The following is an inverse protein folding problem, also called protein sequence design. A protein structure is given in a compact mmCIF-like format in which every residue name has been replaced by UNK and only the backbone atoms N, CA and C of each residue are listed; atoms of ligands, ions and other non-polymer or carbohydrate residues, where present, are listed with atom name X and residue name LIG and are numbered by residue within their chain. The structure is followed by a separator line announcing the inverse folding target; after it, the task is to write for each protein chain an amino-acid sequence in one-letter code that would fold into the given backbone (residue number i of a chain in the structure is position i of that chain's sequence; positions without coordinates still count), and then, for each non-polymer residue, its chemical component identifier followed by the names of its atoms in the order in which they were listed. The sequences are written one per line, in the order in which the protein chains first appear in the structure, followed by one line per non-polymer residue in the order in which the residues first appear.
data_IF_336020346021
#
_entry.id   IF_336020346021
#
_cell.length_a   1.000
_cell.length_b   1.000
_cell.length_c   1.000
_cell.angle_alpha   90.00
_cell.angle_beta   90.00
_cell.angle_gamma   90.00
#
_symmetry.space_group_name_H-M   'P 1'
#
loop_
_entity.id
_entity.type
_entity.pdbx_description
1 polymer ?
#
# COMPACT_ATOMS: atom_id res chain seq x y z
N UNK A 1 -4.37 4.35 -2.18
CA UNK A 1 -2.68 4.18 -2.80
C UNK A 1 -2.37 3.68 -3.68
N UNK A 2 -1.21 4.19 -4.03
CA UNK A 2 -0.13 3.96 -5.26
C UNK A 2 -0.15 2.42 -4.69
N UNK A 3 0.59 1.35 -3.88
CA UNK A 3 0.41 0.28 -3.79
C UNK A 3 -0.60 -0.36 -3.67
N UNK A 4 -1.93 -0.25 -3.45
CA UNK A 4 -3.44 -0.45 -3.78
C UNK A 4 -3.40 -0.58 -4.58
N UNK A 5 -3.15 0.28 -6.31
CA UNK A 5 -3.05 0.32 -7.36
C UNK A 5 -2.68 -0.85 -8.08
N UNK A 6 -1.45 -0.97 -7.71
CA UNK A 6 0.19 -1.74 -8.12
C UNK A 6 -0.71 -3.26 -7.63
N UNK A 7 -1.00 -3.75 -6.67
CA UNK A 7 -2.07 -4.73 -5.91
C UNK A 7 -2.82 -5.12 -7.08
N UNK A 8 -3.67 -4.30 -7.12
CA UNK A 8 -5.14 -4.71 -8.03
C UNK A 8 -4.93 -5.01 -9.18
N UNK A 9 -3.41 -4.22 -10.19
CA UNK A 9 -3.11 -4.60 -11.22
C UNK A 9 -1.83 -5.25 -11.40
N UNK A 10 -1.81 -6.11 -10.48
CA UNK A 10 -0.51 -6.83 -10.72
C UNK A 10 -0.61 -8.39 -11.69
N UNK A 11 -1.46 -8.05 -12.11
CA UNK A 11 -1.63 -9.47 -13.17
C UNK A 11 -1.30 -8.80 -14.37
N UNK A 12 -1.48 -7.34 -15.05
CA UNK A 12 -0.95 -6.58 -16.08
C UNK A 12 0.38 -6.43 -16.26
N UNK A 13 1.26 -6.17 -15.51
CA UNK A 13 2.70 -5.93 -15.65
C UNK A 13 3.50 -7.71 -15.80
N UNK A 14 2.48 -8.79 -14.46
CA UNK A 14 3.30 -9.57 -14.62
C UNK A 14 3.22 -10.78 -16.16
N UNK A 15 1.65 -10.66 -16.86
CA UNK A 15 1.70 -11.28 -17.99
C UNK A 15 1.81 -10.63 -19.34
N UNK A 16 2.36 -9.20 -19.30
CA UNK A 16 3.37 -8.40 -20.32
C UNK A 16 5.12 -8.95 -19.62
N UNK A 17 5.64 -8.94 -18.73
CA UNK A 17 6.85 -9.62 -18.32
C UNK A 17 7.27 -10.93 -18.85
N UNK A 18 6.50 -11.85 -18.88
CA UNK A 18 6.01 -13.16 -19.37
C UNK A 18 6.26 -13.02 -21.15
N UNK A 19 5.54 -11.91 -21.55
CA UNK A 19 5.30 -12.05 -23.37
C UNK A 19 7.10 -11.79 -23.69
N UNK A 20 7.41 -10.76 -22.72
CA UNK A 20 8.93 -9.99 -23.18
C UNK A 20 9.65 -10.90 -22.81
N UNK A 21 10.07 -12.06 -21.92
CA UNK A 21 11.07 -13.03 -21.80
C UNK A 21 10.72 -14.05 -22.64
N UNK A 22 9.66 -14.48 -23.27
CA UNK A 22 9.88 -15.30 -24.41
C UNK A 22 10.42 -14.86 -25.75
N UNK A 23 10.87 -13.26 -26.02
CA UNK A 23 11.57 -12.72 -26.92
C UNK A 23 12.92 -13.10 -27.21
N UNK A 24 13.39 -13.72 -28.59
CA UNK A 24 15.01 -13.60 -28.69
C UNK A 24 16.07 -12.68 -28.44
N UNK A 25 15.51 -11.39 -28.40
CA UNK A 25 16.35 -9.97 -28.32
C UNK A 25 16.34 -10.21 -26.89
N UNK A 26 17.60 -10.18 -26.56
CA UNK A 26 18.25 -9.37 -25.22
C UNK A 26 18.52 -8.46 -24.60
N UNK A 27 18.31 -7.71 -25.78
CA UNK A 27 18.27 -6.06 -25.94
C UNK A 27 16.97 -5.57 -24.91
N UNK A 28 15.68 -6.12 -25.34
CA UNK A 28 14.45 -6.07 -24.89
C UNK A 28 14.33 -5.93 -23.44
N UNK A 29 15.22 -7.04 -23.18
CA UNK A 29 14.49 -8.06 -21.37
C UNK A 29 14.85 -6.62 -20.48
N UNK A 30 13.96 -6.93 -19.43
CA UNK A 30 14.22 -6.28 -18.12
C UNK A 30 15.11 -6.80 -17.04
N UNK A 31 16.12 -5.76 -16.59
CA UNK A 31 16.85 -6.59 -16.30
C UNK A 31 16.18 -6.99 -14.63
N UNK A 32 16.57 -8.02 -14.41
CA UNK A 32 16.01 -9.04 -12.88
C UNK A 32 16.10 -7.72 -11.68
N UNK A 33 16.60 -7.04 -11.15
CA UNK A 33 16.56 -6.19 -10.28
C UNK A 33 15.33 -5.40 -10.72
N UNK A 34 14.80 -5.51 -11.80
CA UNK A 34 13.16 -4.59 -11.86
C UNK A 34 12.59 -5.26 -11.85
N UNK A 35 12.36 -6.50 -11.42
CA UNK A 35 11.28 -7.73 -11.38
C UNK A 35 10.84 -7.98 -10.18
N UNK A 36 9.77 -7.48 -10.05
CA UNK A 36 9.35 -7.81 -8.46
C UNK A 36 8.99 -9.53 -8.10
N UNK A 37 9.94 -9.94 -7.12
CA UNK A 37 9.28 -11.45 -6.95
C UNK A 37 7.89 -11.61 -6.47
N UNK A 38 7.57 -13.17 -5.88
CA UNK A 38 6.21 -13.27 -5.29
C UNK A 38 6.37 -12.41 -3.86
N UNK A 39 7.63 -12.72 -2.91
CA UNK A 39 7.98 -12.01 -1.58
C UNK A 39 7.86 -10.85 -1.99
N UNK A 40 8.45 -10.14 -2.96
CA UNK A 40 8.37 -8.27 -2.37
C UNK A 40 6.86 -8.11 -2.78
N UNK A 41 6.04 -9.09 -3.99
CA UNK A 41 4.71 -8.27 -3.73
C UNK A 41 4.15 -8.39 -2.46
N UNK A 42 4.23 -9.78 -1.22
CA UNK A 42 3.68 -10.14 -0.79
C UNK A 42 3.88 -8.95 0.54
N UNK A 43 5.10 -8.49 0.68
CA UNK A 43 5.79 -7.20 1.52
C UNK A 43 5.13 -6.45 0.98
N UNK A 44 4.84 -5.53 -0.05
CA UNK A 44 4.05 -4.67 -0.67
C UNK A 44 2.48 -4.54 0.12
N UNK A 45 2.18 -5.96 0.01
CA UNK A 45 0.81 -6.34 0.07
C UNK A 45 0.63 -6.06 2.31
N UNK A 46 2.02 -6.39 2.69
CA UNK A 46 1.76 -6.29 3.98
C UNK A 46 2.04 -4.53 4.51
N UNK A 47 3.39 -4.01 3.67
CA UNK A 47 2.94 -2.69 3.88
C UNK A 47 2.05 -1.66 3.68
N UNK A 48 1.04 -2.14 2.63
CA UNK A 48 -0.45 -1.69 2.19
C UNK A 48 -1.42 -1.46 3.28
N UNK A 49 -1.47 -2.78 4.29
CA UNK A 49 -2.25 -3.14 5.74
C UNK A 49 -1.55 -2.05 6.50
N UNK A 50 -0.39 -1.89 6.90
CA UNK A 50 0.34 -0.80 7.98
C UNK A 50 -0.20 0.26 7.06
N UNK A 51 0.09 0.56 6.30
CA UNK A 51 -0.20 2.16 5.38
C UNK A 51 -1.56 2.96 5.56
N UNK A 52 -2.57 1.53 5.17
CA UNK A 52 -3.95 2.10 5.44
C UNK A 52 -4.62 2.74 6.28
N UNK A 53 -4.50 2.52 7.22
CA UNK A 53 -5.32 2.84 8.81
C UNK A 53 -4.33 4.81 8.98
N UNK A 54 -3.11 4.50 8.54
CA UNK A 54 -2.47 6.00 8.95
C UNK A 54 -2.90 6.99 7.67
N UNK A 55 -3.43 6.38 6.66
CA UNK A 55 -3.67 7.45 5.82
C UNK A 55 -5.17 7.49 5.43
N UNK A 56 -6.00 7.09 6.25
CA UNK A 56 -7.00 6.96 6.82
C UNK A 56 -7.38 8.27 7.62
N UNK A 57 -6.17 8.13 8.67
CA UNK A 57 -6.41 8.60 9.48
C UNK A 57 -5.91 10.13 9.02
N UNK A 58 -4.91 10.12 8.48
CA UNK A 58 -4.47 11.49 7.72
C UNK A 58 -5.44 12.22 6.94
N UNK A 59 -6.01 11.53 6.22
CA UNK A 59 -7.17 12.61 5.41
C UNK A 59 -8.16 12.69 6.08
N UNK A 60 -8.66 12.05 6.72
CA UNK A 60 -9.39 12.80 8.29
C UNK A 60 -9.25 13.50 9.02
N UNK A 61 -8.00 14.37 9.40
CA UNK A 61 -7.48 15.29 9.85
C UNK A 61 -7.19 15.93 9.14
N UNK A 62 -6.38 15.95 8.21
CA UNK A 62 -6.14 16.81 7.05
C UNK A 62 -6.85 18.21 6.66
N UNK A 63 -6.49 19.39 6.01
CA UNK A 63 -7.42 20.18 5.81
C UNK A 63 -7.97 21.19 6.93
N UNK A 64 -7.10 21.23 8.47
CA UNK A 64 -7.75 21.88 9.26
C UNK A 64 -9.15 21.52 9.68
N UNK A 65 -9.56 20.09 9.80
CA UNK A 65 -10.61 19.43 10.18
C UNK A 65 -11.69 19.64 9.52
N UNK A 66 -11.49 19.99 8.18
CA UNK A 66 -12.99 20.79 7.45
C UNK A 66 -13.85 19.35 7.02
N UNK A 67 -15.04 19.15 8.01
CA UNK A 67 -15.43 17.91 7.74
C UNK A 67 -15.67 17.16 9.09
N UNK A 68 -14.96 17.49 10.09
CA UNK A 68 -14.98 17.02 11.07
C UNK A 68 -16.28 17.57 11.81
N UNK A 69 -16.76 15.79 12.56
CA UNK A 69 -18.41 15.26 13.28
C UNK A 69 -18.22 16.21 14.53
N UNK A 70 -17.36 15.65 15.45
CA UNK A 70 -16.94 15.98 16.92
C UNK A 70 -15.66 16.95 17.33
N UNK A 71 -14.94 17.41 16.48
CA UNK A 71 -14.21 18.50 16.40
C UNK A 71 -13.01 17.70 16.18
N UNK A 72 -12.03 18.76 15.93
CA UNK A 72 -10.36 18.46 15.78
C UNK A 72 -9.57 17.59 16.59
N UNK A 73 -9.64 18.02 17.94
CA UNK A 73 -9.07 17.76 19.12
C UNK A 73 -9.77 16.25 19.36
N UNK A 74 -10.41 15.96 19.43
CA UNK A 74 -11.46 14.58 19.97
C UNK A 74 -11.13 13.39 18.16
N UNK A 75 -11.16 14.49 17.04
CA UNK A 75 -10.16 13.56 16.21
C UNK A 75 -9.27 13.13 15.79
N UNK A 76 -8.40 13.49 16.39
CA UNK A 76 -6.87 13.47 16.47
C UNK A 76 -6.83 12.07 17.93
N UNK A 77 -7.29 12.73 19.03
CA UNK A 77 -7.69 11.92 20.22
C UNK A 77 -7.87 10.39 19.85
N UNK A 78 -9.05 10.23 19.33
CA UNK A 78 -9.51 8.62 19.02
C UNK A 78 -8.99 8.78 18.07
N UNK A 79 -8.02 9.16 17.31
CA UNK A 79 -7.77 8.56 15.92
C UNK A 79 -6.29 8.05 16.09
N UNK A 80 -5.65 8.41 17.51
CA UNK A 80 -4.40 8.08 17.98
C UNK A 80 -4.96 6.29 18.51
N UNK A 81 -6.05 6.33 19.41
CA UNK A 81 -6.15 5.11 19.92
C UNK A 81 -6.89 4.07 18.75
N UNK A 82 -7.44 4.72 17.70
CA UNK A 82 -7.80 3.36 16.76
C UNK A 82 -6.37 3.16 16.00
N UNK A 83 -5.62 3.86 15.11
CA UNK A 83 -4.20 3.53 14.92
C UNK A 83 -3.80 2.79 16.11
N UNK A 84 -3.18 2.53 17.39
CA UNK A 84 -2.99 2.20 18.14
C UNK A 84 -3.12 0.78 18.22
N UNK A 85 -4.65 0.46 18.58
CA UNK A 85 -5.13 -0.84 18.47
C UNK A 85 -5.30 -1.53 17.22
N UNK A 86 -5.05 -0.79 16.07
CA UNK A 86 -4.70 -1.85 14.79
C UNK A 86 -3.69 -2.17 15.08
N UNK A 87 -2.84 -1.49 15.56
CA UNK A 87 -0.73 -2.07 15.78
C UNK A 87 -0.55 -3.20 16.45
N UNK A 88 -1.14 -2.94 17.69
CA UNK A 88 -1.37 -3.69 18.44
C UNK A 88 -2.11 -5.35 17.79
N UNK A 89 -3.30 -5.15 17.32
CA UNK A 89 -3.70 -6.74 16.74
C UNK A 89 -2.75 -6.91 15.54
N UNK A 90 -2.00 -6.15 14.56
CA UNK A 90 -1.09 -6.97 13.70
C UNK A 90 -0.07 -7.17 14.11
N UNK A 91 0.61 -7.30 15.77
CA UNK A 91 1.42 -7.66 16.48
C UNK A 91 1.54 -9.23 16.67
N UNK A 92 -0.28 -9.61 16.45
CA UNK A 92 -0.15 -10.94 16.62
C UNK A 92 0.01 -11.76 15.74
N UNK A 93 0.05 -11.23 14.28
CA UNK A 93 0.30 -12.03 13.24
C UNK A 93 1.41 -12.10 12.86
#
# INVERSE_FOLDING_TARGET
MMIERALRKQTDPREFLFAIQEEENEAGRIPADDILSSEDWRVLGEVNEILKPIYLQTMRTQGWGKGDSHGRLWEVLIGMEYLLEHFEDWKVF
#
